data_IF_738509290998
#
_entry.id   IF_738509290998
#
_cell.length_a   1.000
_cell.length_b   1.000
_cell.length_c   1.000
_cell.angle_alpha   90.00
_cell.angle_beta   90.00
_cell.angle_gamma   90.00
#
_symmetry.space_group_name_H-M   'P 1'
#
loop_
_entity.id
_entity.type
_entity.pdbx_description
1 polymer ?
#
# COMPACT_ATOMS: atom_id res chain seq x y z
N UNK A 1 -17.15 -19.71 -3.41
CA UNK A 1 -16.01 -19.92 -4.22
C UNK A 1 -14.66 -18.81 -4.44
N UNK A 2 -13.21 -19.56 -4.90
CA UNK A 2 -12.05 -19.11 -4.56
C UNK A 2 -11.55 -18.57 -6.26
N UNK A 3 -11.45 -17.06 -6.17
CA UNK A 3 -10.74 -16.29 -7.06
C UNK A 3 -9.64 -15.79 -7.11
N UNK A 4 -8.75 -15.91 -7.95
CA UNK A 4 -7.49 -15.63 -8.02
C UNK A 4 -7.13 -14.74 -9.34
N UNK A 5 -6.93 -13.45 -9.33
CA UNK A 5 -7.02 -12.76 -10.44
C UNK A 5 -4.85 -11.95 -10.59
N UNK A 6 -4.40 -11.85 -11.06
CA UNK A 6 -3.07 -11.57 -12.03
C UNK A 6 -3.42 -10.28 -12.66
N UNK A 7 -2.88 -9.24 -12.20
CA UNK A 7 -3.06 -7.90 -13.07
C UNK A 7 -1.98 -7.25 -13.01
N UNK A 8 -2.05 -5.81 -13.31
CA UNK A 8 -1.04 -4.79 -13.54
C UNK A 8 -1.86 -3.69 -12.07
N UNK A 9 -1.60 -2.68 -11.78
CA UNK A 9 -1.67 -1.65 -10.68
C UNK A 9 -1.02 -0.32 -11.46
N UNK A 10 -1.62 0.89 -11.40
CA UNK A 10 -0.66 2.59 -11.61
C UNK A 10 -1.56 3.32 -10.19
N UNK A 11 -0.20 3.93 -9.83
CA UNK A 11 -0.71 4.43 -8.58
C UNK A 11 -0.23 5.27 -8.45
N UNK A 12 -1.25 6.88 -8.01
CA UNK A 12 -0.90 7.74 -7.97
C UNK A 12 -0.40 8.29 -6.90
N UNK A 13 0.93 8.78 -6.75
CA UNK A 13 1.28 9.62 -5.82
C UNK A 13 1.39 11.25 -5.74
N UNK A 14 1.07 11.42 -3.94
CA UNK A 14 0.93 12.93 -4.14
C UNK A 14 1.08 13.43 -3.01
N UNK A 15 1.71 14.60 -2.93
CA UNK A 15 2.20 15.20 -1.75
C UNK A 15 3.71 15.58 -2.11
N UNK A 16 4.40 16.97 -1.31
CA UNK A 16 5.34 16.86 -1.67
C UNK A 16 6.86 15.61 -1.32
N UNK A 17 7.83 15.84 -1.97
CA UNK A 17 8.92 14.82 -1.23
C UNK A 17 9.16 15.03 -0.09
N UNK A 18 9.03 13.97 0.73
CA UNK A 18 9.25 14.15 2.21
C UNK A 18 10.49 14.45 2.86
N UNK A 19 11.39 14.10 2.05
CA UNK A 19 12.74 14.47 2.58
C UNK A 19 13.04 15.65 2.74
N UNK A 20 12.93 16.48 1.36
CA UNK A 20 13.11 17.75 1.46
C UNK A 20 12.07 19.07 0.76
N UNK A 21 10.69 18.66 1.49
CA UNK A 21 9.68 19.62 0.93
C UNK A 21 9.38 19.99 -0.45
N UNK A 22 10.64 19.41 -1.33
CA UNK A 22 10.03 20.16 -2.89
C UNK A 22 8.85 19.16 -3.15
N UNK A 23 7.73 20.38 -4.21
CA UNK A 23 6.95 19.72 -4.93
C UNK A 23 7.33 18.18 -5.85
N UNK A 24 6.22 17.34 -5.96
CA UNK A 24 6.42 16.74 -7.06
C UNK A 24 6.14 16.95 -8.33
N UNK A 25 6.91 16.64 -9.36
CA UNK A 25 6.42 17.42 -10.59
C UNK A 25 6.14 16.35 -11.85
N UNK A 26 6.44 15.44 -11.36
CA UNK A 26 6.25 13.90 -12.01
C UNK A 26 6.35 13.00 -11.32
N UNK A 27 5.50 11.62 -11.38
CA UNK A 27 5.31 10.52 -10.73
C UNK A 27 4.70 9.49 -11.63
N UNK A 28 5.50 8.17 -11.63
CA UNK A 28 5.32 7.11 -12.31
C UNK A 28 5.41 5.66 -10.82
N UNK A 29 4.05 5.00 -10.80
CA UNK A 29 4.23 3.91 -10.23
C UNK A 29 3.47 3.00 -10.28
N UNK A 30 4.39 1.93 -11.16
CA UNK A 30 3.35 0.91 -11.67
C UNK A 30 3.52 -0.53 -11.37
N UNK A 31 3.37 -1.51 -11.44
CA UNK A 31 3.93 -2.91 -11.23
C UNK A 31 2.41 -3.99 -11.61
N UNK A 32 2.75 -4.88 -10.48
CA UNK A 32 1.84 -6.57 -11.13
C UNK A 32 1.15 -6.67 -9.46
N UNK A 33 0.11 -7.13 -9.09
CA UNK A 33 -0.64 -7.35 -8.31
C UNK A 33 -1.12 -9.01 -8.47
N UNK A 34 -0.99 -9.90 -6.97
CA UNK A 34 -1.97 -11.07 -7.14
C UNK A 34 -2.60 -10.94 -6.33
N UNK A 35 -4.09 -11.16 -6.82
CA UNK A 35 -5.54 -11.26 -5.68
C UNK A 35 -5.72 -12.43 -5.13
N UNK A 36 -6.25 -12.56 -3.66
CA UNK A 36 -6.82 -13.77 -3.91
C UNK A 36 -8.13 -13.73 -3.16
N UNK A 37 -9.83 -14.14 -3.43
CA UNK A 37 -10.87 -13.78 -2.95
C UNK A 37 -11.39 -14.80 -2.79
N UNK A 38 -11.82 -15.45 -1.97
CA UNK A 38 -13.13 -16.29 -1.48
C UNK A 38 -14.07 -16.00 -0.55
N UNK A 39 -15.12 -16.32 -1.59
CA UNK A 39 -16.61 -15.57 -1.01
C UNK A 39 -17.25 -17.25 -0.67
N UNK A 40 -17.55 -16.94 0.34
CA UNK A 40 -18.53 -18.13 1.16
C UNK A 40 -20.21 -17.81 0.45
N UNK A 41 -20.65 -19.58 0.71
CA UNK A 41 -21.71 -19.21 0.14
C UNK A 41 -23.05 -18.86 0.19
N UNK A 42 -23.19 -17.70 1.13
CA UNK A 42 -24.32 -16.99 1.24
C UNK A 42 -24.22 -16.07 1.27
N UNK A 43 -22.65 -15.22 0.81
CA UNK A 43 -21.87 -13.64 0.07
C UNK A 43 -22.17 -12.95 1.35
N UNK A 44 -22.27 -13.23 2.33
CA UNK A 44 -22.26 -12.35 3.77
C UNK A 44 -20.52 -12.52 4.08
N UNK A 45 -19.99 -13.15 4.17
CA UNK A 45 -18.77 -13.74 4.18
C UNK A 45 -17.97 -13.79 3.24
N UNK A 46 -16.30 -13.05 3.64
CA UNK A 46 -15.72 -12.44 2.57
C UNK A 46 -14.33 -12.44 3.05
N UNK A 47 -13.02 -13.40 2.37
CA UNK A 47 -11.74 -13.70 2.90
C UNK A 47 -10.94 -13.26 1.60
N UNK A 48 -10.28 -11.76 1.65
CA UNK A 48 -9.62 -11.30 0.20
C UNK A 48 -7.91 -11.20 0.68
N UNK A 49 -6.72 -11.51 0.16
CA UNK A 49 -5.71 -11.19 0.33
C UNK A 49 -5.07 -10.24 -0.95
N UNK A 50 -4.39 -9.65 -1.28
CA UNK A 50 -3.61 -8.92 -1.93
C UNK A 50 -1.78 -9.07 -1.89
N UNK A 51 -1.18 -9.02 -2.89
CA UNK A 51 -0.11 -8.89 -2.79
C UNK A 51 0.74 -7.61 -3.89
N UNK A 52 1.30 -6.69 -4.22
CA UNK A 52 1.93 -5.95 -4.97
C UNK A 52 2.98 -5.73 -4.76
N UNK A 53 3.95 -5.88 -6.00
CA UNK A 53 4.97 -5.14 -6.59
C UNK A 53 5.54 -4.45 -7.64
N UNK A 54 6.23 -3.42 -7.46
CA UNK A 54 6.10 -2.30 -8.63
C UNK A 54 7.54 -1.81 -8.82
N UNK A 55 7.94 -0.72 -9.46
CA UNK A 55 8.49 0.22 -9.09
C UNK A 55 7.76 1.52 -9.04
N UNK A 56 9.18 2.38 -8.89
CA UNK A 56 8.48 4.11 -8.27
C UNK A 56 9.56 4.90 -8.98
N UNK A 57 9.40 5.98 -9.88
CA UNK A 57 10.00 6.69 -10.62
C UNK A 57 9.45 8.18 -9.72
N UNK A 58 10.11 8.78 -9.51
CA UNK A 58 9.52 10.31 -9.18
C UNK A 58 10.69 11.54 -9.89
N UNK A 59 10.26 12.49 -9.92
CA UNK A 59 10.80 13.79 -10.26
C UNK A 59 10.67 14.70 -9.31
N UNK A 60 11.25 15.37 -8.42
CA UNK A 60 11.14 16.61 -7.46
C UNK A 60 11.06 17.68 -8.06
N UNK A 61 10.80 18.79 -7.65
CA UNK A 61 11.17 20.22 -8.09
C UNK A 61 12.53 20.72 -7.97
N UNK A 62 13.39 20.12 -7.37
CA UNK A 62 14.66 20.15 -7.02
C UNK A 62 15.44 19.55 -8.12
N UNK A 63 14.64 19.07 -9.33
CA UNK A 63 14.90 18.24 -10.46
C UNK A 63 16.33 16.92 -10.35
N UNK A 64 15.58 16.31 -8.66
CA UNK A 64 16.29 14.98 -8.18
C UNK A 64 15.23 14.09 -8.84
N UNK A 65 16.06 13.09 -9.36
CA UNK A 65 15.03 11.66 -9.39
C UNK A 65 15.32 10.98 -8.62
N UNK A 66 14.41 10.23 -8.28
CA UNK A 66 14.11 9.12 -7.17
C UNK A 66 13.37 7.97 -8.13
N UNK A 67 14.29 6.61 -7.88
CA UNK A 67 13.78 5.17 -8.71
C UNK A 67 13.54 4.17 -7.55
N UNK A 68 13.20 3.45 -7.44
CA UNK A 68 12.97 2.46 -6.74
C UNK A 68 11.59 1.37 -6.67
N UNK A 69 11.43 0.65 -5.62
CA UNK A 69 10.31 -0.11 -5.66
C UNK A 69 9.76 -0.34 -4.66
N UNK A 70 8.33 -0.52 -4.79
CA UNK A 70 6.99 -0.82 -3.39
C UNK A 70 7.43 -2.38 -3.56
N UNK A 71 6.72 -2.44 -2.52
CA UNK A 71 5.91 -3.85 -1.90
C UNK A 71 4.55 -3.64 -1.01
N UNK A 72 3.26 -3.93 -1.22
CA UNK A 72 2.41 -3.80 -0.63
C UNK A 72 1.84 -5.19 -0.43
N UNK A 73 1.07 -5.38 0.28
CA UNK A 73 0.24 -6.53 1.29
C UNK A 73 -0.91 -5.75 2.25
N UNK A 74 -1.88 -6.73 1.69
CA UNK A 74 -3.34 -6.19 2.35
C UNK A 74 -3.77 -7.62 2.37
N UNK A 75 -4.72 -7.68 3.66
CA UNK A 75 -5.40 -8.46 3.81
C UNK A 75 -7.41 -7.78 4.52
N UNK A 76 -8.61 -8.54 3.76
CA UNK A 76 -9.73 -8.06 4.09
C UNK A 76 -10.31 -9.19 5.00
N UNK A 77 -10.63 -9.49 5.74
CA UNK A 77 -11.42 -10.52 6.24
C UNK A 77 -12.87 -10.59 6.43
N UNK A 78 -13.81 -10.81 6.59
CA UNK A 78 -15.26 -10.30 7.20
C UNK A 78 -16.21 -11.72 7.16
N UNK A 79 -16.97 -11.69 8.31
CA UNK A 79 -17.85 -12.54 8.81
C UNK A 79 -19.06 -12.00 9.49
N UNK A 80 -20.02 -12.94 9.58
CA UNK A 80 -21.22 -12.13 10.49
C UNK A 80 -20.91 -11.82 12.19
N UNK A 81 -19.50 -11.74 12.58
CA UNK A 81 -19.00 -11.82 14.18
C UNK A 81 -18.25 -10.85 13.83
N UNK A 82 -17.12 -10.64 12.98
CA UNK A 82 -16.43 -9.55 12.95
C UNK A 82 -15.45 -8.92 11.61
N UNK A 83 -15.32 -7.93 11.32
CA UNK A 83 -14.10 -8.05 10.33
C UNK A 83 -12.40 -7.72 11.09
N UNK A 84 -11.80 -7.87 10.02
CA UNK A 84 -10.47 -7.69 10.13
C UNK A 84 -9.33 -7.14 8.88
N UNK A 85 -8.63 -6.09 9.20
CA UNK A 85 -8.45 -5.54 7.95
C UNK A 85 -6.95 -5.32 8.11
N UNK A 86 -5.88 -5.42 7.74
CA UNK A 86 -4.56 -5.15 7.90
C UNK A 86 -3.89 -4.90 6.38
N UNK A 87 -2.84 -3.98 6.44
CA UNK A 87 -2.20 -3.68 5.06
C UNK A 87 -0.76 -3.48 5.52
N UNK A 88 0.73 -3.20 5.13
CA UNK A 88 1.52 -2.92 5.07
C UNK A 88 2.31 -2.69 3.65
N UNK A 89 2.71 -1.66 3.51
CA UNK A 89 3.91 -1.09 2.92
C UNK A 89 5.27 -0.73 3.00
N UNK A 90 6.20 -0.87 2.02
CA UNK A 90 7.49 -0.64 1.66
C UNK A 90 7.77 -0.10 0.69
N UNK A 91 8.20 1.40 0.66
CA UNK A 91 8.88 2.06 -0.49
C UNK A 91 10.58 1.74 -0.22
N UNK A 92 10.88 2.00 -1.42
CA UNK A 92 12.59 2.15 -1.08
C UNK A 92 12.99 2.83 -2.40
N UNK A 93 13.16 4.29 -2.00
CA UNK A 93 13.66 4.91 -3.27
C UNK A 93 14.87 5.40 -3.37
N UNK A 94 16.06 5.61 -4.42
CA UNK A 94 17.28 6.12 -4.50
C UNK A 94 17.15 7.43 -5.45
N UNK A 95 17.54 8.35 -5.12
CA UNK A 95 17.55 9.77 -5.43
C UNK A 95 19.32 9.62 -6.08
N UNK A 96 18.91 10.57 -7.47
CA UNK A 96 19.66 11.08 -8.93
C UNK A 96 21.29 11.98 -7.78
N UNK A 97 20.88 12.56 -6.89
CA UNK A 97 21.85 13.20 -5.53
C UNK A 97 22.64 12.65 -4.73
N UNK A 98 22.05 11.41 -5.08
CA UNK A 98 22.62 10.53 -3.45
C UNK A 98 22.09 10.26 -2.53
N UNK A 99 21.02 11.32 -2.29
CA UNK A 99 19.43 10.83 -1.43
C UNK A 99 18.71 9.51 -1.31
N UNK A 100 17.89 9.00 -0.69
CA UNK A 100 17.31 8.34 -0.50
C UNK A 100 16.33 8.15 0.35
N UNK A 101 14.83 7.63 0.59
CA UNK A 101 13.71 7.54 0.80
C UNK A 101 13.12 6.23 1.42
N UNK A 102 13.24 5.92 2.42
CA UNK A 102 12.53 5.06 2.74
C UNK A 102 10.61 5.01 3.52
N UNK A 103 10.23 4.36 3.03
CA UNK A 103 8.84 4.38 3.92
C UNK A 103 8.52 2.77 4.43
N UNK A 104 7.75 2.47 5.29
CA UNK A 104 7.31 1.33 5.76
C UNK A 104 5.75 1.70 6.75
N UNK A 105 4.88 0.85 6.05
CA UNK A 105 3.51 1.18 7.13
C UNK A 105 2.97 0.08 7.17
N UNK A 106 2.32 -0.13 8.54
CA UNK A 106 1.87 -0.94 8.53
C UNK A 106 0.36 -0.42 9.46
N UNK A 107 -0.86 -1.03 8.85
CA UNK A 107 -2.12 -0.45 9.58
C UNK A 107 -2.86 -1.95 9.83
N UNK A 108 -3.87 -1.60 11.13
CA UNK A 108 -4.65 -2.93 11.05
C UNK A 108 -6.18 -2.39 11.74
N UNK A 109 -7.02 -2.83 11.30
CA UNK A 109 -8.10 -2.44 12.53
C UNK A 109 -9.26 -3.37 12.30
N UNK A 110 -10.20 -3.67 13.07
CA UNK A 110 -11.10 -4.77 13.24
C UNK A 110 -12.07 -3.43 13.98
N UNK A 111 -13.39 -4.40 13.23
CA UNK A 111 -14.78 -4.17 13.65
C UNK A 111 -15.55 -5.21 14.05
N UNK A 112 -16.24 -5.17 15.18
CA UNK A 112 -17.38 -6.36 15.73
C UNK A 112 -18.56 -6.31 15.16
N UNK A 113 -19.39 -7.22 15.38
CA UNK A 113 -20.68 -7.19 14.12
C UNK A 113 -21.35 -6.32 14.49
N UNK A 114 -21.77 -5.16 14.87
CA UNK A 114 -22.22 -3.93 14.80
C UNK A 114 -21.59 -2.80 13.96
N UNK A 115 -20.18 -2.99 13.28
CA UNK A 115 -19.68 -2.41 12.75
C UNK A 115 -18.57 -1.38 13.79
N UNK A 116 -18.43 -1.80 14.99
CA UNK A 116 -17.66 -0.86 15.93
C UNK A 116 -16.37 -1.23 15.85
N UNK A 117 -15.75 -0.25 16.09
CA UNK A 117 -14.30 -0.65 15.57
C UNK A 117 -13.32 -1.27 17.00
N UNK A 118 -12.90 -2.13 17.23
CA UNK A 118 -12.19 -2.89 18.52
C UNK A 118 -10.94 -2.32 18.46
N UNK A 119 -9.97 -2.65 17.57
CA UNK A 119 -8.83 -2.57 17.15
C UNK A 119 -8.56 -1.19 16.43
N UNK A 120 -7.73 -0.39 16.32
CA UNK A 120 -7.32 0.17 15.35
C UNK A 120 -6.22 0.86 15.71
N UNK A 121 -4.80 0.92 14.80
CA UNK A 121 -3.37 1.46 14.59
C UNK A 121 -2.92 1.61 13.41
N UNK A 122 -2.35 2.29 13.15
CA UNK A 122 -1.69 2.92 11.98
C UNK A 122 -0.26 3.21 12.04
N UNK A 123 0.65 3.09 11.60
CA UNK A 123 2.37 2.92 12.05
C UNK A 123 2.74 3.16 10.21
N UNK A 124 2.79 4.22 10.07
CA UNK A 124 3.67 4.62 9.13
C UNK A 124 5.13 5.01 9.82
N UNK A 125 6.44 5.04 9.37
CA UNK A 125 8.24 5.42 9.12
C UNK A 125 8.15 5.53 8.25
N UNK A 126 8.62 7.38 7.84
CA UNK A 126 9.38 7.27 7.03
C UNK A 126 11.23 8.05 7.53
N UNK A 127 11.92 6.89 6.50
CA UNK A 127 13.58 7.87 6.78
C UNK A 127 14.36 8.53 5.42
N UNK A 128 14.82 9.59 5.65
CA UNK A 128 15.64 10.01 4.60
C UNK A 128 17.35 9.70 4.81
N UNK A 129 18.07 9.43 4.16
CA UNK A 129 19.58 9.24 4.25
C UNK A 129 20.11 10.32 2.58
#
# INVERSE_FOLDING_TARGET
>A
MTEITHGVFDADLSGPNPCSGAEIVSEDASGTVVNHVTFFPAGDEVWATFTETGKVTLLDSNNVTYTGHLTAWGNFNMNEQNSNNSFTLTVQLKGSDGSSITVHEVQHFALNANGVVTVNFDRMTLSCG
#
